data_IF_492358463711
#
_entry.id   IF_492358463711
#
_cell.length_a   1.000
_cell.length_b   1.000
_cell.length_c   1.000
_cell.angle_alpha   90.00
_cell.angle_beta   90.00
_cell.angle_gamma   90.00
#
_symmetry.space_group_name_H-M   'P 1'
#
loop_
_entity.id
_entity.type
_entity.pdbx_description
1 polymer ?
#
# COMPACT_ATOMS: atom_id res chain seq x y z
N UNK A 1 -25.89 24.49 49.98
CA UNK A 1 -25.31 26.44 49.50
C UNK A 1 -23.87 25.68 48.82
N UNK A 2 -24.09 25.84 47.80
CA UNK A 2 -23.91 27.11 46.64
C UNK A 2 -22.65 27.76 47.14
N UNK A 3 -22.04 28.28 46.37
CA UNK A 3 -22.03 28.84 44.90
C UNK A 3 -20.41 28.86 44.54
N UNK A 4 -19.98 28.79 43.29
CA UNK A 4 -19.77 29.71 41.76
C UNK A 4 -18.78 30.68 42.01
N UNK A 5 -17.90 30.67 41.09
CA UNK A 5 -17.01 31.57 40.20
C UNK A 5 -16.15 30.67 39.69
N UNK A 6 -15.36 30.38 38.27
CA UNK A 6 -15.69 30.98 37.18
C UNK A 6 -14.83 32.15 36.77
N UNK A 7 -13.34 32.44 36.68
CA UNK A 7 -13.26 32.92 35.12
C UNK A 7 -11.49 32.72 35.02
N UNK A 8 -10.79 32.73 33.90
CA UNK A 8 -11.23 32.49 32.43
C UNK A 8 -9.86 32.98 31.37
N UNK A 9 -9.04 32.26 30.81
CA UNK A 9 -8.59 32.51 29.52
C UNK A 9 -7.19 31.98 29.30
N UNK A 10 -7.56 30.85 28.10
CA UNK A 10 -7.10 31.14 26.64
C UNK A 10 -6.52 31.40 25.96
N UNK A 11 -6.06 30.77 24.86
CA UNK A 11 -4.96 30.62 23.88
C UNK A 11 -3.45 30.70 23.51
N UNK A 12 -2.88 29.73 23.14
CA UNK A 12 -3.43 29.11 22.00
C UNK A 12 -2.55 28.00 21.06
N UNK A 13 -2.97 27.19 20.47
CA UNK A 13 -2.94 26.68 19.11
C UNK A 13 -1.41 26.17 18.57
N UNK A 14 -1.30 25.08 18.66
CA UNK A 14 0.08 24.59 17.04
C UNK A 14 -0.85 22.97 16.48
N UNK A 15 -1.98 23.41 15.51
CA UNK A 15 -2.30 22.29 14.76
C UNK A 15 -1.01 21.39 13.92
N UNK A 16 -1.42 20.05 14.32
CA UNK A 16 -0.50 18.87 13.40
C UNK A 16 -1.26 19.07 12.03
N UNK A 17 -0.64 19.72 10.92
CA UNK A 17 -1.11 19.86 9.29
C UNK A 17 -1.81 18.82 9.36
N UNK A 18 -2.64 18.77 8.25
CA UNK A 18 -2.85 17.55 7.17
C UNK A 18 -1.61 17.70 6.13
N UNK A 19 -1.53 16.07 5.53
CA UNK A 19 -0.73 15.46 4.80
C UNK A 19 -1.07 16.91 3.13
N UNK A 20 -2.20 16.84 3.17
CA UNK A 20 -2.46 17.69 2.34
C UNK A 20 -1.42 19.18 2.18
N UNK A 21 -1.18 19.82 3.67
CA UNK A 21 -0.30 20.97 4.19
C UNK A 21 1.26 20.95 3.46
N UNK A 22 1.73 19.73 3.81
CA UNK A 22 2.34 19.35 3.03
C UNK A 22 3.14 19.60 1.83
N UNK A 23 2.33 19.31 0.47
CA UNK A 23 2.50 19.26 -0.50
C UNK A 23 1.63 20.60 -1.57
N UNK A 24 1.04 21.05 -0.67
CA UNK A 24 1.45 22.60 -1.24
C UNK A 24 2.23 23.71 -0.67
N UNK A 25 2.80 23.59 0.25
CA UNK A 25 4.24 23.97 0.44
C UNK A 25 5.55 23.58 -0.21
N UNK A 26 4.98 22.53 -0.92
CA UNK A 26 6.07 22.12 -2.02
C UNK A 26 5.73 22.63 -2.99
N UNK A 27 5.01 23.19 -3.08
CA UNK A 27 4.36 23.57 -4.53
C UNK A 27 4.21 25.32 -4.03
N UNK A 28 4.02 25.37 -3.39
CA UNK A 28 3.90 27.44 -3.27
C UNK A 28 5.53 27.63 -2.80
N UNK A 29 6.77 27.27 -2.07
CA UNK A 29 7.82 27.59 -2.19
C UNK A 29 8.71 27.93 -3.84
N UNK A 30 9.24 29.47 -3.88
CA UNK A 30 9.55 29.06 -4.51
C UNK A 30 11.49 28.68 -4.51
N UNK A 31 11.70 27.25 -5.50
CA UNK A 31 13.13 26.94 -4.78
C UNK A 31 14.29 27.59 -4.69
N UNK A 32 14.56 27.92 -3.87
CA UNK A 32 16.09 28.91 -4.06
C UNK A 32 16.61 27.78 -5.01
N UNK A 33 17.18 28.46 -5.97
CA UNK A 33 17.93 28.35 -6.87
C UNK A 33 19.27 28.28 -6.09
N UNK A 34 20.22 27.53 -5.94
CA UNK A 34 21.66 27.11 -5.15
C UNK A 34 21.77 28.69 -5.94
N UNK A 35 22.51 29.79 -4.69
CA UNK A 35 23.27 31.08 -5.11
C UNK A 35 24.59 30.67 -5.67
N UNK A 36 24.12 30.60 -6.95
CA UNK A 36 25.67 30.09 -7.99
C UNK A 36 26.04 31.45 -7.67
N UNK A 37 27.56 31.39 -7.68
CA UNK A 37 28.88 32.51 -7.23
C UNK A 37 28.31 33.19 -8.46
N UNK A 38 28.32 34.27 -8.43
CA UNK A 38 28.35 35.54 -10.03
C UNK A 38 29.20 34.99 -10.88
N UNK A 39 28.72 34.31 -11.64
CA UNK A 39 29.87 34.43 -13.30
C UNK A 39 29.51 33.27 -14.22
N UNK A 40 28.12 32.58 -13.97
CA UNK A 40 28.21 31.31 -14.84
C UNK A 40 27.12 32.02 -16.11
N UNK A 41 27.02 32.60 -17.08
CA UNK A 41 25.58 32.17 -18.40
C UNK A 41 25.15 31.28 -18.59
N UNK A 42 23.99 31.33 -18.43
CA UNK A 42 23.23 30.34 -18.03
C UNK A 42 22.76 29.88 -19.63
N UNK A 43 23.40 28.99 -20.37
CA UNK A 43 23.62 28.53 -21.49
C UNK A 43 22.14 28.50 -22.08
N UNK A 44 21.33 28.97 -23.39
CA UNK A 44 20.21 29.05 -23.81
C UNK A 44 19.60 28.25 -23.39
N UNK A 45 19.81 26.88 -23.75
CA UNK A 45 19.14 25.37 -23.47
C UNK A 45 18.70 25.34 -22.00
N UNK A 46 19.14 26.24 -20.84
CA UNK A 46 19.17 26.27 -19.52
C UNK A 46 17.92 27.34 -19.73
N UNK A 47 17.74 28.22 -19.90
CA UNK A 47 16.72 29.51 -20.15
C UNK A 47 15.01 28.66 -20.78
N UNK A 48 15.53 27.81 -22.55
CA UNK A 48 14.41 27.40 -22.70
C UNK A 48 14.26 26.19 -22.23
N UNK A 49 14.58 25.19 -21.25
CA UNK A 49 13.79 23.96 -20.93
C UNK A 49 13.24 24.70 -19.49
N UNK A 50 13.56 26.38 -18.87
CA UNK A 50 12.83 26.61 -17.60
C UNK A 50 11.50 27.24 -18.23
N UNK A 51 11.57 27.91 -19.79
CA UNK A 51 10.10 28.21 -20.05
C UNK A 51 9.48 26.72 -20.60
N UNK A 52 9.47 25.93 -20.93
CA UNK A 52 9.30 24.25 -21.09
C UNK A 52 8.54 24.00 -20.43
N UNK A 53 9.46 24.08 -19.03
CA UNK A 53 9.35 23.73 -17.66
C UNK A 53 7.82 24.13 -17.59
N UNK A 54 7.52 25.75 -17.37
CA UNK A 54 6.62 26.62 -17.09
C UNK A 54 5.64 26.33 -17.82
N UNK A 55 5.40 25.86 -19.17
CA UNK A 55 4.78 25.96 -19.80
C UNK A 55 3.98 24.36 -19.90
N UNK A 56 4.79 23.34 -19.65
CA UNK A 56 4.08 21.66 -18.97
C UNK A 56 3.62 22.29 -18.07
N UNK A 57 3.78 22.92 -16.95
CA UNK A 57 3.32 23.19 -15.63
C UNK A 57 2.15 23.58 -15.75
N UNK A 58 1.92 24.65 -16.50
CA UNK A 58 0.68 25.59 -17.11
C UNK A 58 -0.45 24.87 -17.63
N UNK A 59 0.30 24.09 -18.51
CA UNK A 59 -1.03 22.95 -19.25
C UNK A 59 -1.41 21.61 -18.35
N UNK A 60 -0.47 21.01 -17.47
CA UNK A 60 -0.87 20.28 -16.38
C UNK A 60 -2.11 21.23 -15.66
N UNK A 61 -2.30 22.17 -15.20
CA UNK A 61 -2.73 23.05 -14.47
C UNK A 61 -4.22 23.17 -15.08
N UNK A 62 -4.07 23.50 -16.59
CA UNK A 62 -5.26 24.15 -17.39
C UNK A 62 -6.07 22.15 -18.10
N UNK A 63 -4.89 21.58 -18.21
CA UNK A 63 -5.81 20.19 -17.89
C UNK A 63 -6.49 19.55 -17.00
N UNK A 64 -6.00 20.32 -15.82
CA UNK A 64 -6.85 19.45 -14.27
C UNK A 64 -7.89 20.59 -14.16
N UNK A 65 -7.71 21.74 -14.77
CA UNK A 65 -9.54 22.71 -14.37
C UNK A 65 -9.71 21.93 -15.54
N UNK A 66 -9.86 21.90 -16.99
CA UNK A 66 -10.73 21.02 -17.84
C UNK A 66 -11.24 20.16 -17.42
N UNK A 67 -10.68 18.63 -16.78
CA UNK A 67 -10.96 17.82 -16.23
C UNK A 67 -12.01 17.94 -15.14
N UNK A 68 -11.95 18.53 -14.23
CA UNK A 68 -12.54 19.46 -12.90
C UNK A 68 -14.30 19.76 -13.70
N UNK A 69 -13.60 20.71 -14.68
CA UNK A 69 -14.97 21.26 -15.18
C UNK A 69 -16.04 20.49 -16.19
N UNK A 70 -15.34 19.31 -16.63
CA UNK A 70 -15.95 18.18 -17.73
C UNK A 70 -16.61 17.76 -16.42
N UNK A 71 -16.32 17.65 -15.55
CA UNK A 71 -16.87 16.74 -14.05
C UNK A 71 -18.48 17.73 -13.23
N UNK A 72 -18.11 19.00 -14.11
CA UNK A 72 -19.27 19.71 -13.12
C UNK A 72 -20.51 19.82 -13.95
N UNK A 73 -20.78 18.52 -15.49
CA UNK A 73 -22.19 18.71 -15.58
C UNK A 73 -23.17 17.30 -15.57
N UNK A 74 -23.97 17.43 -14.70
CA UNK A 74 -24.95 16.60 -14.33
C UNK A 74 -25.19 16.43 -12.89
N UNK A 75 -26.22 16.63 -12.45
CA UNK A 75 -26.38 16.42 -11.40
C UNK A 75 -26.99 15.07 -10.87
N UNK A 76 -26.26 14.22 -10.46
CA UNK A 76 -26.26 12.91 -10.09
C UNK A 76 -25.24 12.59 -9.19
N UNK A 77 -25.26 12.36 -7.87
CA UNK A 77 -24.45 12.27 -6.64
C UNK A 77 -23.42 11.15 -7.44
N UNK A 78 -22.24 11.58 -7.93
CA UNK A 78 -21.26 10.61 -8.24
C UNK A 78 -20.23 10.25 -7.53
N UNK A 79 -20.40 8.59 -7.94
CA UNK A 79 -19.36 7.92 -6.80
C UNK A 79 -18.24 7.67 -7.01
N UNK A 80 -17.66 9.26 -6.70
CA UNK A 80 -15.66 9.13 -7.40
C UNK A 80 -15.23 8.39 -6.53
N UNK A 81 -15.33 8.16 -5.11
CA UNK A 81 -14.32 7.56 -4.18
C UNK A 81 -15.34 6.83 -3.48
N UNK A 82 -14.21 5.94 -2.48
CA UNK A 82 -15.00 4.88 -1.81
C UNK A 82 -14.61 5.59 -0.56
N UNK A 83 -13.37 5.76 0.01
CA UNK A 83 -12.51 6.78 1.07
C UNK A 83 -14.12 7.87 1.60
N UNK A 84 -14.42 7.39 2.77
CA UNK A 84 -15.53 8.46 4.33
C UNK A 84 -16.82 7.75 3.66
N UNK A 85 -16.85 6.61 2.82
CA UNK A 85 -18.46 6.00 2.93
C UNK A 85 -18.18 5.21 3.66
N UNK A 86 -19.71 4.91 3.90
CA UNK A 86 -20.57 3.65 4.57
C UNK A 86 -19.73 2.24 3.62
N UNK A 87 -19.18 2.07 2.48
CA UNK A 87 -18.59 1.06 1.97
C UNK A 87 -17.46 1.22 2.38
N UNK A 88 -16.57 1.98 3.14
CA UNK A 88 -15.04 1.76 2.86
C UNK A 88 -14.65 0.77 4.13
N UNK A 89 -15.17 0.68 4.99
CA UNK A 89 -14.97 -0.29 6.38
C UNK A 89 -15.20 -1.74 5.92
N UNK A 90 -16.48 -2.22 5.42
CA UNK A 90 -16.76 -3.33 5.07
C UNK A 90 -16.37 -4.17 3.67
N UNK A 91 -15.27 -2.67 3.02
CA UNK A 91 -14.32 -3.63 1.69
C UNK A 91 -13.37 -3.44 2.17
N UNK A 92 -12.55 -2.65 3.39
CA UNK A 92 -11.29 -2.92 3.66
C UNK A 92 -11.55 -4.26 4.81
N UNK A 93 -12.20 -4.54 5.17
CA UNK A 93 -12.38 -5.76 5.95
C UNK A 93 -12.43 -6.95 5.02
N UNK A 94 -13.14 -6.69 4.20
CA UNK A 94 -13.11 -7.57 3.18
C UNK A 94 -11.75 -8.32 2.79
N UNK A 95 -10.84 -6.79 2.45
CA UNK A 95 -9.51 -7.07 1.27
C UNK A 95 -9.19 -7.51 2.75
N UNK A 96 -8.84 -7.11 4.15
CA UNK A 96 -7.62 -7.73 4.83
C UNK A 96 -8.04 -9.59 5.34
N UNK A 97 -9.67 -9.32 4.91
CA UNK A 97 -9.41 -11.08 5.01
C UNK A 97 -8.36 -12.04 4.17
N UNK A 98 -9.20 -11.51 2.70
CA UNK A 98 -9.04 -11.85 1.42
C UNK A 98 -6.81 -11.81 1.11
N UNK A 99 -6.09 -11.14 1.74
CA UNK A 99 -5.37 -10.73 1.94
C UNK A 99 -3.81 -11.82 2.25
N UNK A 100 -4.42 -12.07 3.56
CA UNK A 100 -3.57 -13.59 3.61
C UNK A 100 -3.75 -15.03 2.86
N UNK A 101 -4.69 -14.78 2.13
CA UNK A 101 -4.69 -15.66 0.98
C UNK A 101 -4.32 -15.25 -0.41
N UNK A 102 -4.12 -14.30 -0.38
CA UNK A 102 -3.52 -13.69 -1.96
C UNK A 102 -3.56 -12.32 -1.83
N UNK A 103 -2.42 -11.65 -1.78
CA UNK A 103 -1.80 -10.41 -1.16
C UNK A 103 -2.07 -9.62 -3.08
N UNK A 104 -2.33 -10.13 -4.01
CA UNK A 104 -3.06 -9.82 -5.54
C UNK A 104 -4.25 -10.01 -5.65
N UNK A 105 -4.62 -8.99 -6.35
CA UNK A 105 -6.12 -9.41 -7.27
C UNK A 105 -6.32 -9.67 -8.28
N UNK A 106 -7.25 -10.45 -8.55
CA UNK A 106 -7.64 -11.88 -10.00
C UNK A 106 -7.84 -10.47 -10.92
N UNK A 107 -7.38 -10.69 -11.99
CA UNK A 107 -8.06 -9.89 -13.65
C UNK A 107 -8.02 -11.07 -14.34
N UNK A 108 -9.89 -10.93 -14.67
CA UNK A 108 -10.78 -10.76 -13.91
C UNK A 108 -11.33 -10.94 -12.25
N UNK A 109 -11.74 -9.81 -11.27
CA UNK A 109 -11.60 -10.34 -9.89
C UNK A 109 -13.38 -10.61 -9.41
N UNK A 110 -13.53 -11.46 -9.75
CA UNK A 110 -15.00 -11.88 -9.77
C UNK A 110 -15.76 -11.95 -8.70
N UNK A 111 -15.42 -12.16 -7.10
CA UNK A 111 -15.48 -12.03 -6.46
C UNK A 111 -15.03 -10.62 -5.69
N UNK A 112 -14.81 -9.71 -5.48
CA UNK A 112 -14.81 -8.32 -5.65
C UNK A 112 -15.47 -8.15 -6.01
N UNK A 113 -16.08 -8.30 -7.08
CA UNK A 113 -16.91 -7.76 -7.91
C UNK A 113 -18.14 -7.96 -7.51
N UNK A 114 -18.58 -9.44 -7.05
CA UNK A 114 -19.82 -9.55 -6.44
C UNK A 114 -19.80 -8.82 -4.75
N UNK A 115 -18.80 -9.16 -4.00
CA UNK A 115 -18.52 -8.00 -2.76
C UNK A 115 -19.19 -6.60 -3.33
N UNK A 116 -18.50 -5.82 -4.13
CA UNK A 116 -18.64 -4.35 -4.35
C UNK A 116 -19.90 -4.83 -4.85
N UNK A 117 -21.16 -5.35 -5.39
CA UNK A 117 -22.10 -5.61 -5.71
C UNK A 117 -23.06 -5.58 -4.49
N UNK A 118 -22.97 -6.37 -3.54
CA UNK A 118 -23.74 -6.71 -2.18
C UNK A 118 -23.54 -5.28 -1.77
N UNK A 119 -22.30 -4.69 -1.41
CA UNK A 119 -22.06 -3.23 -0.95
C UNK A 119 -23.38 -2.30 -1.14
N UNK A 120 -23.36 -2.57 -2.71
CA UNK A 120 -23.53 -1.35 -3.42
C UNK A 120 -25.77 -1.58 -2.67
N UNK A 121 -25.97 -2.40 -3.00
CA UNK A 121 -27.35 -2.68 -2.93
C UNK A 121 -28.03 -2.48 -1.46
N UNK A 122 -26.89 -2.93 -0.49
CA UNK A 122 -27.12 -2.35 0.65
C UNK A 122 -27.03 -1.16 1.25
N UNK A 123 -26.03 -0.60 0.74
CA UNK A 123 -25.59 0.94 1.70
C UNK A 123 -25.29 2.11 0.53
N UNK A 124 -25.37 1.60 -0.92
CA UNK A 124 -25.83 2.53 -1.81
C UNK A 124 -26.89 2.23 -3.09
N UNK A 125 -27.82 1.97 -3.04
CA UNK A 125 -28.76 1.23 -3.55
C UNK A 125 -29.17 2.13 -4.70
N UNK A 126 -29.07 3.77 -4.38
CA UNK A 126 -29.24 4.89 -5.88
C UNK A 126 -28.18 4.84 -6.63
N UNK A 127 -27.08 4.30 -6.13
CA UNK A 127 -25.50 4.93 -6.68
C UNK A 127 -25.35 4.14 -8.40
N UNK A 128 -24.81 4.98 -9.36
CA UNK A 128 -24.45 4.43 -10.26
C UNK A 128 -24.17 2.45 -10.53
N UNK A 129 -23.91 1.82 -11.19
CA UNK A 129 -23.08 0.01 -11.47
C UNK A 129 -21.73 0.41 -11.59
N UNK A 130 -21.40 1.38 -12.64
CA UNK A 130 -20.15 1.27 -13.19
C UNK A 130 -19.26 2.14 -12.70
N UNK A 131 -19.73 3.88 -11.69
CA UNK A 131 -19.14 4.11 -11.07
C UNK A 131 -18.54 3.58 -10.09
N UNK A 132 -19.44 2.88 -9.06
CA UNK A 132 -19.30 1.88 -7.87
C UNK A 132 -18.16 1.26 -7.63
N UNK A 133 -18.08 0.33 -9.07
CA UNK A 133 -17.20 -0.73 -9.25
C UNK A 133 -15.78 0.08 -9.75
N UNK A 134 -15.70 0.82 -10.32
CA UNK A 134 -14.69 1.71 -10.68
C UNK A 134 -14.14 2.23 -9.57
N UNK A 135 -14.99 3.06 -8.95
CA UNK A 135 -14.16 3.42 -7.31
C UNK A 135 -13.74 2.20 -6.47
N UNK A 136 -14.40 1.05 -6.42
CA UNK A 136 -14.33 0.07 -5.87
C UNK A 136 -13.03 -0.85 -5.84
N UNK A 137 -12.89 -0.73 -7.04
CA UNK A 137 -11.68 -1.42 -8.02
C UNK A 137 -10.03 -0.36 -7.74
N UNK A 138 -10.17 0.48 -8.09
CA UNK A 138 -9.36 1.66 -7.87
C UNK A 138 -9.14 1.90 -6.07
N UNK A 139 -9.67 1.70 -5.19
CA UNK A 139 -9.82 1.75 -3.86
C UNK A 139 -8.99 0.52 -3.42
N UNK A 140 -9.55 -0.87 -4.02
CA UNK A 140 -9.30 -2.28 -3.98
C UNK A 140 -7.90 -2.46 -4.22
N UNK A 141 -7.42 -1.87 -5.36
CA UNK A 141 -5.97 -2.07 -5.92
C UNK A 141 -5.09 -0.91 -5.19
N UNK A 142 -5.32 0.07 -4.28
CA UNK A 142 -4.41 0.47 -3.98
C UNK A 142 -4.47 0.09 -2.22
N UNK A 143 -5.53 -0.21 -1.72
CA UNK A 143 -5.62 -1.09 -0.39
C UNK A 143 -4.29 -2.25 -0.61
N UNK A 144 -4.37 -2.80 -1.28
CA UNK A 144 -3.70 -4.09 -1.53
C UNK A 144 -2.09 -3.39 -1.47
N UNK A 145 -1.82 -2.65 -2.28
CA UNK A 145 -0.39 -1.84 -2.33
C UNK A 145 -0.21 -1.64 -0.68
N UNK A 146 -0.88 -0.83 -0.06
CA UNK A 146 -0.99 -0.52 1.17
C UNK A 146 -0.35 -1.51 2.19
N UNK A 147 -1.34 -2.96 1.87
CA UNK A 147 -0.88 -3.91 2.42
C UNK A 147 0.29 -4.42 2.43
N UNK A 148 0.66 -4.67 0.93
CA UNK A 148 1.83 -5.16 0.57
C UNK A 148 2.96 -4.32 1.74
N UNK A 149 2.91 -3.14 1.22
CA UNK A 149 4.22 -2.07 1.63
C UNK A 149 4.06 -2.78 2.98
N UNK A 150 3.13 -2.60 3.75
CA UNK A 150 3.54 -2.83 5.60
C UNK A 150 3.62 -4.21 5.75
N UNK A 151 3.21 -4.66 4.75
CA UNK A 151 3.97 -6.69 5.38
C UNK A 151 5.63 -6.42 4.83
N UNK A 152 6.00 -5.75 3.63
CA UNK A 152 7.20 -5.76 3.45
C UNK A 152 8.09 -5.19 4.55
N UNK A 153 7.59 -3.91 4.93
CA UNK A 153 8.22 -3.51 5.61
C UNK A 153 8.55 -4.28 7.07
N UNK A 154 7.46 -4.73 7.52
CA UNK A 154 7.60 -5.86 8.83
C UNK A 154 8.44 -6.92 8.51
N UNK A 155 7.98 -7.48 6.85
CA UNK A 155 9.46 -8.70 6.94
C UNK A 155 10.75 -8.12 6.54
N UNK A 156 11.52 -6.35 6.28
CA UNK A 156 12.70 -6.51 6.22
C UNK A 156 12.94 -5.23 7.23
N UNK A 157 12.10 -5.01 8.44
CA UNK A 157 12.51 -4.00 9.61
C UNK A 157 13.85 -4.67 10.11
N UNK A 158 14.73 -4.07 10.76
CA UNK A 158 15.85 -4.09 10.91
C UNK A 158 15.57 -3.92 12.47
N UNK A 159 14.90 -3.88 13.14
CA UNK A 159 15.34 -3.62 14.82
C UNK A 159 15.25 -5.60 15.23
N UNK A 160 16.61 -5.27 15.71
CA UNK A 160 17.39 -6.24 16.77
C UNK A 160 16.90 -7.45 17.57
N UNK A 161 15.50 -7.30 17.90
CA UNK A 161 15.00 -8.58 18.71
C UNK A 161 13.97 -9.47 17.72
N UNK A 162 14.23 -9.51 16.37
CA UNK A 162 13.60 -10.32 15.67
C UNK A 162 14.38 -10.77 14.48
N UNK A 163 15.21 -11.70 14.53
CA UNK A 163 15.85 -12.55 13.64
C UNK A 163 14.75 -13.51 12.68
N UNK A 164 13.99 -12.68 11.86
CA UNK A 164 13.29 -13.33 11.52
C UNK A 164 13.26 -15.00 10.80
N UNK A 165 14.88 -15.10 10.81
CA UNK A 165 15.24 -16.55 10.36
C UNK A 165 14.95 -17.30 11.22
N UNK A 166 14.96 -17.25 12.68
CA UNK A 166 14.50 -18.02 14.16
C UNK A 166 13.23 -18.04 14.70
N UNK A 167 12.46 -17.19 13.67
CA UNK A 167 11.05 -17.16 14.22
C UNK A 167 10.10 -19.05 13.55
N UNK A 168 9.81 -19.38 14.35
CA UNK A 168 8.96 -20.56 13.71
C UNK A 168 7.63 -19.92 12.66
N UNK A 169 7.43 -20.84 11.65
CA UNK A 169 6.41 -20.30 11.17
C UNK A 169 5.13 -19.61 11.53
N UNK A 170 4.71 -20.61 12.29
CA UNK A 170 3.49 -19.73 13.55
C UNK A 170 3.81 -18.60 14.03
N UNK A 171 4.98 -17.82 14.32
CA UNK A 171 4.76 -16.98 14.82
C UNK A 171 5.35 -15.48 14.07
N UNK A 172 6.10 -16.43 13.02
CA UNK A 172 6.41 -15.71 11.66
C UNK A 172 5.04 -14.66 11.26
N UNK A 173 3.80 -16.42 10.79
CA UNK A 173 2.29 -15.44 9.86
C UNK A 173 1.93 -14.47 11.02
N UNK A 174 1.57 -15.08 12.25
CA UNK A 174 0.95 -13.71 13.25
C UNK A 174 1.78 -12.29 13.34
N UNK A 175 3.42 -12.56 13.32
CA UNK A 175 3.82 -11.04 13.48
C UNK A 175 3.31 -10.79 11.79
N UNK A 176 3.51 -10.92 10.97
CA UNK A 176 3.02 -10.59 9.36
C UNK A 176 2.04 -9.97 9.67
N UNK A 177 0.82 -11.25 9.48
CA UNK A 177 -0.45 -10.95 9.52
C UNK A 177 -1.46 -10.43 10.19
N UNK A 178 -1.26 -10.04 11.84
CA UNK A 178 -1.57 -9.34 13.11
C UNK A 178 -2.81 -8.75 12.68
N UNK A 179 -2.46 -7.78 11.57
CA UNK A 179 -3.59 -6.79 11.40
C UNK A 179 -4.51 -7.22 10.26
N UNK A 180 -4.51 -8.68 9.94
CA UNK A 180 -5.67 -8.79 8.61
C UNK A 180 -6.19 -9.87 9.52
N UNK A 181 -7.67 -9.91 9.47
CA UNK A 181 -8.43 -10.95 10.06
C UNK A 181 -9.29 -11.79 8.97
N UNK A 182 -7.79 -12.75 8.34
CA UNK A 182 -8.45 -14.10 7.98
C UNK A 182 -8.67 -15.51 8.80
N UNK A 183 -9.98 -15.95 8.95
CA UNK A 183 -9.85 -17.36 9.45
C UNK A 183 -9.32 -18.28 9.10
N UNK A 184 -8.74 -18.46 7.91
CA UNK A 184 -8.18 -19.62 7.57
C UNK A 184 -6.53 -19.87 7.80
N UNK A 185 -6.40 -20.70 8.91
CA UNK A 185 -5.22 -20.72 9.22
C UNK A 185 -4.27 -21.37 8.32
N UNK A 186 -4.43 -22.11 7.42
CA UNK A 186 -4.00 -23.20 6.33
C UNK A 186 -3.64 -21.96 5.27
N UNK A 187 -4.26 -20.95 4.75
CA UNK A 187 -4.11 -20.12 3.90
C UNK A 187 -2.87 -18.95 4.23
N UNK A 188 -2.76 -18.54 5.77
CA UNK A 188 -1.65 -18.14 6.57
C UNK A 188 -0.80 -18.62 6.64
N UNK A 189 -0.86 -19.48 6.64
CA UNK A 189 0.86 -20.34 7.18
C UNK A 189 1.03 -20.58 5.79
N UNK A 190 0.45 -21.04 4.77
CA UNK A 190 0.61 -21.52 3.27
C UNK A 190 1.63 -19.55 2.60
N UNK A 191 0.69 -18.82 2.77
CA UNK A 191 1.73 -17.47 2.47
C UNK A 191 2.68 -16.98 3.72
N UNK A 192 2.80 -17.55 4.55
CA UNK A 192 4.19 -17.39 5.47
C UNK A 192 5.25 -18.11 5.01
N UNK A 193 4.74 -19.20 4.45
CA UNK A 193 5.68 -20.38 3.63
C UNK A 193 6.33 -19.73 2.78
N UNK A 194 5.17 -19.04 1.68
CA UNK A 194 5.74 -18.82 0.21
C UNK A 194 6.89 -17.30 0.23
N UNK A 195 6.42 -16.62 1.45
CA UNK A 195 7.50 -15.28 1.83
C UNK A 195 8.15 -15.49 2.05
N UNK A 196 8.42 -16.46 3.22
CA UNK A 196 9.49 -17.06 3.82
C UNK A 196 11.03 -17.45 2.73
N UNK A 197 10.73 -18.43 2.13
CA UNK A 197 10.94 -19.09 1.12
C UNK A 197 11.85 -18.03 0.45
N UNK A 198 10.57 -17.54 -0.37
CA UNK A 198 10.80 -16.43 -1.60
C UNK A 198 12.37 -15.11 -1.26
N UNK A 199 11.81 -14.84 0.56
CA UNK A 199 12.74 -14.12 0.74
C UNK A 199 14.74 -14.45 1.01
N UNK A 200 14.42 -15.68 1.40
CA UNK A 200 15.81 -16.71 1.28
C UNK A 200 16.31 -16.89 -0.08
N UNK A 201 15.73 -17.18 -0.99
CA UNK A 201 16.17 -17.37 -2.07
C UNK A 201 16.89 -16.38 -2.81
N UNK A 202 15.91 -15.17 -2.36
CA UNK A 202 16.16 -14.02 -3.35
C UNK A 202 17.42 -13.15 -2.30
N UNK A 203 17.94 -14.08 -1.27
CA UNK A 203 18.58 -13.32 -0.18
C UNK A 203 18.69 -11.71 -0.05
N UNK A 204 17.14 -11.48 0.14
CA UNK A 204 16.48 -10.05 0.77
C UNK A 204 16.40 -9.97 2.37
N UNK A 205 16.56 -11.20 2.66
CA UNK A 205 16.98 -10.75 4.05
C UNK A 205 18.34 -10.73 4.31
N UNK A 206 19.45 -10.76 3.56
CA UNK A 206 21.10 -10.22 3.65
C UNK A 206 21.21 -8.89 3.38
N UNK A 207 22.26 -8.29 3.60
CA UNK A 207 22.41 -6.81 3.07
C UNK A 207 22.77 -6.89 2.20
N UNK A 208 22.27 -6.87 0.88
CA UNK A 208 22.58 -6.61 -0.94
C UNK A 208 23.41 -5.38 -0.47
N UNK A 209 24.86 -5.45 -1.41
CA UNK A 209 25.56 -4.31 -1.81
C UNK A 209 25.37 -4.78 -3.39
N UNK A 210 24.66 -3.37 -3.62
CA UNK A 210 24.58 -3.43 -5.38
C UNK A 210 23.07 -3.55 -6.33
N UNK A 211 22.88 -2.60 -7.20
CA UNK A 211 21.51 -3.13 -8.03
C UNK A 211 20.17 -2.79 -7.92
N UNK A 212 19.32 -2.35 -8.80
CA UNK A 212 18.47 -2.78 -8.06
C UNK A 212 17.38 -3.89 -8.03
N UNK A 213 17.22 -4.57 -7.41
CA UNK A 213 16.63 -5.90 -7.37
C UNK A 213 15.43 -5.67 -8.00
N UNK A 214 14.76 -6.41 -8.90
CA UNK A 214 13.19 -6.54 -9.44
C UNK A 214 12.61 -6.27 -8.64
N UNK A 215 11.57 -5.48 -8.52
CA UNK A 215 10.21 -4.95 -7.65
C UNK A 215 9.87 -6.58 -7.16
N UNK A 216 9.92 -6.47 -5.78
CA UNK A 216 10.04 -7.27 -4.78
C UNK A 216 8.33 -7.81 -4.97
N UNK A 217 7.23 -7.28 -5.15
CA UNK A 217 6.34 -7.89 -5.11
C UNK A 217 5.63 -8.47 -6.69
N UNK A 218 6.25 -7.73 -7.57
CA UNK A 218 6.61 -8.57 -8.60
C UNK A 218 6.93 -9.85 -9.04
N UNK A 219 8.61 -9.71 -8.60
CA UNK A 219 9.50 -11.53 -8.37
C UNK A 219 8.39 -12.56 -7.83
N UNK A 220 7.88 -12.07 -6.32
CA UNK A 220 6.80 -12.42 -5.53
C UNK A 220 5.96 -13.35 -6.28
N UNK A 221 4.87 -12.33 -6.99
CA UNK A 221 4.30 -12.64 -7.78
C UNK A 221 4.64 -14.05 -8.55
N UNK A 222 5.58 -13.93 -9.42
CA UNK A 222 6.07 -15.01 -10.40
C UNK A 222 6.20 -16.16 -9.26
N UNK A 223 6.67 -16.11 -8.69
CA UNK A 223 7.39 -16.97 -7.62
C UNK A 223 6.01 -18.20 -6.83
N UNK A 224 4.95 -17.16 -6.81
CA UNK A 224 3.73 -17.72 -6.06
C UNK A 224 3.37 -18.18 -7.01
N UNK A 225 3.36 -17.84 -8.47
CA UNK A 225 2.28 -18.63 -9.89
C UNK A 225 2.92 -19.85 -9.84
N UNK A 226 4.36 -19.96 -9.88
CA UNK A 226 4.91 -21.67 -10.02
C UNK A 226 4.74 -22.32 -9.01
N UNK A 227 3.88 -21.93 -7.58
CA UNK A 227 3.86 -23.16 -6.74
C UNK A 227 2.51 -23.04 -6.80
N UNK A 228 1.55 -22.06 -7.04
CA UNK A 228 0.20 -21.96 -7.47
C UNK A 228 -0.36 -23.16 -9.23
N UNK A 229 0.80 -22.77 -9.84
CA UNK A 229 0.43 -23.65 -11.16
C UNK A 229 1.02 -25.35 -11.17
N UNK A 230 1.64 -25.55 -10.12
CA UNK A 230 2.33 -26.73 -9.96
C UNK A 230 0.95 -28.06 -9.48
N UNK A 231 0.62 -28.70 -10.49
CA UNK A 231 -0.29 -29.67 -9.63
C UNK A 231 -0.28 -30.76 -8.82
N UNK A 232 0.94 -30.56 -8.58
CA UNK A 232 1.81 -31.46 -7.03
C UNK A 232 1.02 -31.06 -6.08
N UNK A 233 -0.01 -31.48 -5.76
CA UNK A 233 -0.33 -31.67 -3.92
C UNK A 233 0.56 -31.34 -2.58
N UNK A 234 1.69 -32.36 -2.84
CA UNK A 234 2.42 -32.34 -1.90
C UNK A 234 3.23 -31.07 -1.73
N UNK A 235 3.25 -30.04 -3.05
CA UNK A 235 4.38 -28.66 -2.99
C UNK A 235 4.42 -27.88 -1.78
N UNK A 236 3.48 -27.96 -1.36
CA UNK A 236 2.94 -27.07 0.13
C UNK A 236 3.77 -27.21 1.30
N UNK A 237 3.36 -28.67 0.94
CA UNK A 237 4.15 -29.69 2.40
C UNK A 237 5.46 -30.09 2.33
N UNK A 238 5.77 -30.30 1.05
CA UNK A 238 7.50 -30.03 0.52
C UNK A 238 7.96 -28.82 0.72
N UNK A 239 7.54 -27.73 0.77
CA UNK A 239 7.91 -26.41 0.83
C UNK A 239 7.77 -26.05 2.36
N UNK A 240 7.21 -26.07 2.91
CA UNK A 240 7.02 -26.26 4.53
C UNK A 240 7.85 -27.27 5.10
N UNK A 241 8.29 -28.48 4.87
CA UNK A 241 9.31 -28.84 5.08
C UNK A 241 11.20 -28.54 5.21
N UNK A 242 10.91 -28.30 3.79
CA UNK A 242 12.29 -27.64 3.63
C UNK A 242 12.65 -25.65 4.58
N UNK A 243 11.57 -25.58 5.01
CA UNK A 243 11.50 -24.27 5.44
C UNK A 243 11.67 -24.85 7.50
N UNK A 244 11.27 -25.80 7.35
CA UNK A 244 11.51 -26.23 9.41
C UNK A 244 12.85 -26.68 8.98
N UNK A 245 13.53 -27.44 8.62
CA UNK A 245 14.99 -28.52 8.49
C UNK A 245 15.94 -26.98 8.14
N UNK A 246 15.23 -25.92 7.65
CA UNK A 246 16.18 -24.44 7.59
C UNK A 246 16.18 -23.39 9.19
N UNK A 247 14.88 -23.70 9.49
CA UNK A 247 15.13 -23.25 11.21
C UNK A 247 15.62 -23.93 12.26
N UNK A 248 15.74 -25.41 11.99
CA UNK A 248 16.52 -26.32 12.80
C UNK A 248 18.06 -25.89 12.70
N UNK A 249 17.63 -26.08 11.81
CA UNK A 249 19.64 -25.58 11.39
C UNK A 249 20.09 -24.29 12.19
N UNK A 250 19.56 -23.35 11.97
CA UNK A 250 19.79 -22.06 12.29
C UNK A 250 19.39 -21.70 14.19
N UNK A 251 18.80 -22.21 14.56
CA UNK A 251 18.79 -22.31 15.79
C UNK A 251 20.12 -23.16 16.45
N UNK A 252 20.26 -24.65 15.37
CA UNK A 252 22.01 -25.21 15.99
C UNK A 252 23.00 -25.03 15.90
N UNK A 253 23.64 -23.64 14.62
CA UNK A 253 24.29 -22.61 15.02
C UNK A 253 24.71 -21.47 15.63
N UNK A 254 23.57 -21.00 16.27
CA UNK A 254 23.14 -19.92 17.04
C UNK A 254 22.96 -19.69 18.29
N UNK A 255 22.85 -20.80 18.75
CA UNK A 255 23.15 -21.34 20.39
C UNK A 255 24.21 -22.13 20.51
#
# INVERSE_FOLDING_TARGET
>A
MFQDSQDSNANGIGELGSQQDLFDDLVAAPVPLPNLPNGHFCCEGCKCNSLLLKEIVKELKDLKKCVNTTAAAKPGRSFTCIEKTDMERPLTDYLKSRFPKNPFLADPDTELKAKLMSLKRRLAPEADYQEVLRAGVRFSTRKMVDFRSQTKNKMLSRNESADLGCKSLKDLGKALFSRFQCQDEEAVENMTVALRAFSYEKKQLKKQSGEPLEDFWTAFKGFLGDILDNQDQDKWAQLKDREIKRIERYIKYVI
#
